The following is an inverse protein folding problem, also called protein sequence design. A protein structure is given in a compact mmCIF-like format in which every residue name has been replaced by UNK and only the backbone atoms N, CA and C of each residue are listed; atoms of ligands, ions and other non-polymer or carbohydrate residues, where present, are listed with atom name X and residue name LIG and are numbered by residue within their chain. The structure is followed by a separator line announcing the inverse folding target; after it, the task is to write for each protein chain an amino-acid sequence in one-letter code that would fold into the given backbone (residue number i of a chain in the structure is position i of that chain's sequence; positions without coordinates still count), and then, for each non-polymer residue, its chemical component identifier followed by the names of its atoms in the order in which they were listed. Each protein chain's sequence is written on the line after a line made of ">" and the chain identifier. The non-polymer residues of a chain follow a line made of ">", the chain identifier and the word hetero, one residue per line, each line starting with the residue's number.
data_IF_446564374019
#
_entry.id   IF_446564374019
#
_cell.length_a   1.000
_cell.length_b   1.000
_cell.length_c   1.000
_cell.angle_alpha   90.00
_cell.angle_beta   90.00
_cell.angle_gamma   90.00
#
_symmetry.space_group_name_H-M   'P 1'
#
loop_
_entity.id
_entity.type
_entity.pdbx_description
1 polymer ?
#
# COMPACT_ATOMS: atom_id res chain seq x y z
N UNK A 1 22.70 1.48 -20.92
CA UNK A 1 23.61 0.98 -21.90
C UNK A 1 23.86 0.00 -20.44
N UNK A 2 23.50 -1.52 -20.71
CA UNK A 2 23.89 -2.09 -19.22
C UNK A 2 25.72 -2.08 -19.09
N UNK A 3 26.36 -2.32 -19.97
CA UNK A 3 27.53 -2.24 -20.02
C UNK A 3 28.27 -1.33 -18.78
N UNK A 4 27.70 -0.33 -18.87
CA UNK A 4 28.29 0.91 -17.56
C UNK A 4 27.38 0.75 -16.29
N UNK A 5 26.75 -0.03 -15.58
CA UNK A 5 26.14 -0.58 -14.60
C UNK A 5 27.47 -1.15 -13.80
N UNK A 6 27.44 0.35 -12.84
CA UNK A 6 29.03 0.01 -11.44
C UNK A 6 28.13 -0.16 -10.48
N UNK A 7 28.60 -1.21 -9.28
CA UNK A 7 27.89 -1.37 -8.06
C UNK A 7 29.04 -1.68 -7.41
N UNK A 8 29.15 -1.66 -6.32
CA UNK A 8 29.55 -2.10 -4.63
C UNK A 8 29.15 -3.79 -4.06
N UNK A 9 27.97 -4.22 -4.65
CA UNK A 9 27.19 -5.13 -4.45
C UNK A 9 27.92 -6.61 -4.77
N UNK A 10 27.47 -7.80 -4.03
CA UNK A 10 27.88 -9.16 -4.02
C UNK A 10 27.60 -9.64 -5.25
N UNK A 11 26.89 -9.07 -6.30
CA UNK A 11 26.63 -9.75 -7.54
C UNK A 11 26.75 -8.79 -8.63
N UNK A 12 27.55 -9.15 -10.11
CA UNK A 12 27.32 -7.93 -11.24
C UNK A 12 26.27 -8.53 -12.09
N UNK A 13 25.61 -7.62 -12.87
CA UNK A 13 24.84 -7.44 -13.80
C UNK A 13 25.58 -8.46 -14.90
N UNK A 14 25.18 -9.55 -15.91
CA UNK A 14 26.04 -10.55 -16.59
C UNK A 14 25.20 -10.59 -17.85
N UNK A 15 23.52 -10.20 -17.28
CA UNK A 15 22.76 -9.81 -18.63
C UNK A 15 21.46 -9.27 -18.31
N UNK A 16 20.87 -8.49 -19.16
CA UNK A 16 19.96 -7.76 -19.31
C UNK A 16 18.66 -7.95 -20.52
N UNK A 17 17.62 -8.28 -20.15
CA UNK A 17 16.40 -8.66 -21.12
C UNK A 17 15.26 -8.25 -20.77
N UNK A 18 14.35 -8.11 -21.30
CA UNK A 18 12.97 -7.47 -21.08
C UNK A 18 12.28 -8.59 -20.13
N UNK A 19 12.62 -9.43 -20.69
CA UNK A 19 11.95 -11.08 -19.59
C UNK A 19 12.76 -11.59 -18.53
N UNK A 20 14.22 -11.18 -18.49
CA UNK A 20 15.04 -11.79 -17.57
C UNK A 20 15.94 -11.41 -17.54
N UNK A 21 17.20 -11.28 -15.78
CA UNK A 21 18.24 -10.67 -15.56
C UNK A 21 19.13 -11.62 -15.31
N UNK A 22 20.62 -11.40 -15.75
CA UNK A 22 21.18 -12.47 -14.75
C UNK A 22 21.94 -11.55 -14.07
N UNK A 23 22.61 -12.31 -12.85
CA UNK A 23 23.96 -11.56 -11.88
C UNK A 23 24.48 -12.70 -11.70
N UNK A 24 25.80 -12.41 -12.05
CA UNK A 24 27.39 -13.20 -11.84
C UNK A 24 27.25 -13.25 -10.36
N UNK A 25 28.36 -13.67 -9.30
CA UNK A 25 28.90 -13.42 -8.54
C UNK A 25 30.47 -12.45 -8.45
N UNK A 26 30.37 -11.50 -7.66
CA UNK A 26 31.19 -10.65 -7.95
C UNK A 26 32.56 -11.45 -7.08
N UNK A 27 33.67 -11.56 -8.11
CA UNK A 27 34.48 -12.54 -7.06
C UNK A 27 35.23 -11.36 -6.09
N UNK A 28 35.96 -9.77 -7.20
CA UNK A 28 36.14 -9.06 -5.84
C UNK A 28 35.44 -8.57 -4.61
N UNK A 29 34.28 -8.77 -4.54
CA UNK A 29 32.99 -7.95 -3.41
C UNK A 29 33.70 -8.44 -2.07
N UNK A 30 34.02 -7.22 -1.38
CA UNK A 30 34.45 -6.65 0.10
C UNK A 30 33.89 -7.34 0.97
N UNK A 31 32.71 -7.60 0.72
CA UNK A 31 31.92 -8.92 2.44
C UNK A 31 31.94 -10.16 2.09
N UNK A 32 30.83 -10.42 2.92
CA UNK A 32 30.56 -11.62 2.63
C UNK A 32 30.00 -12.45 1.09
N UNK A 33 31.31 -13.32 0.55
CA UNK A 33 30.60 -13.77 -0.13
C UNK A 33 29.22 -14.47 -0.60
N UNK A 34 28.25 -14.29 -1.74
CA UNK A 34 27.32 -15.32 -1.72
C UNK A 34 27.73 -16.76 -1.56
N UNK A 35 26.46 -17.70 -0.79
CA UNK A 35 26.59 -18.99 -0.95
C UNK A 35 26.05 -19.98 -2.48
N UNK A 36 25.46 -18.61 -3.02
CA UNK A 36 25.27 -19.41 -4.54
C UNK A 36 25.97 -19.06 -5.78
N UNK A 37 26.13 -19.32 -6.87
CA UNK A 37 26.92 -19.21 -7.98
C UNK A 37 26.55 -17.87 -8.87
N UNK A 38 24.88 -17.06 -8.42
CA UNK A 38 24.40 -16.09 -9.34
C UNK A 38 23.11 -16.30 -9.10
N UNK A 39 22.66 -15.60 -9.70
CA UNK A 39 20.78 -15.21 -9.64
C UNK A 39 19.84 -15.18 -10.70
N UNK A 40 19.16 -15.46 -11.48
CA UNK A 40 18.47 -15.66 -12.59
C UNK A 40 17.41 -14.78 -11.94
N UNK A 41 16.61 -13.52 -12.51
CA UNK A 41 15.34 -13.06 -12.07
C UNK A 41 14.59 -13.41 -13.53
N UNK A 42 13.49 -14.17 -13.34
CA UNK A 42 12.68 -14.13 -14.45
C UNK A 42 11.66 -12.86 -14.11
N UNK A 43 11.11 -11.85 -14.85
CA UNK A 43 10.52 -11.09 -14.87
C UNK A 43 8.48 -11.59 -15.41
N UNK A 44 7.80 -12.05 -14.43
CA UNK A 44 6.71 -12.40 -14.60
C UNK A 44 5.64 -11.17 -14.87
N UNK A 45 5.01 -11.16 -15.95
CA UNK A 45 3.84 -10.01 -15.90
C UNK A 45 3.02 -10.07 -15.43
N UNK A 46 2.32 -11.95 -15.13
CA UNK A 46 1.13 -12.52 -14.81
C UNK A 46 1.06 -13.08 -13.70
N UNK A 47 0.42 -12.81 -12.50
CA UNK A 47 0.63 -13.73 -11.30
C UNK A 47 0.03 -15.41 -11.67
N UNK A 48 -0.71 -15.29 -12.56
CA UNK A 48 -1.10 -16.82 -12.90
C UNK A 48 0.47 -17.56 -13.57
N UNK A 49 1.18 -16.97 -14.08
CA UNK A 49 2.57 -17.48 -15.30
C UNK A 49 3.39 -17.73 -13.98
N UNK A 50 3.25 -16.23 -12.99
CA UNK A 50 4.44 -16.74 -11.79
C UNK A 50 3.66 -18.01 -11.17
N UNK A 51 2.48 -18.09 -10.35
CA UNK A 51 2.58 -19.16 -10.02
C UNK A 51 2.34 -20.23 -10.88
N UNK A 52 2.37 -21.00 -11.74
CA UNK A 52 2.29 -21.61 -12.68
C UNK A 52 3.74 -22.39 -12.57
N UNK A 53 4.25 -20.98 -13.05
CA UNK A 53 6.11 -21.45 -12.71
C UNK A 53 6.93 -21.54 -11.68
N UNK A 54 6.38 -21.40 -10.83
CA UNK A 54 6.54 -22.11 -9.78
C UNK A 54 6.05 -23.50 -8.98
N UNK A 55 4.76 -23.69 -9.31
CA UNK A 55 4.49 -25.35 -9.05
C UNK A 55 4.77 -26.00 -9.56
N UNK A 56 5.33 -26.01 -11.16
CA UNK A 56 6.26 -26.75 -12.04
C UNK A 56 7.45 -27.15 -11.78
N UNK A 57 8.25 -26.16 -10.66
CA UNK A 57 9.65 -25.77 -10.53
C UNK A 57 10.38 -25.12 -11.83
N UNK A 58 9.47 -24.84 -12.25
CA UNK A 58 10.59 -23.91 -13.45
C UNK A 58 11.42 -22.59 -12.56
N UNK A 59 10.81 -21.96 -11.56
CA UNK A 59 11.31 -21.45 -10.73
C UNK A 59 11.91 -21.55 -9.45
N UNK A 60 13.20 -21.45 -8.88
CA UNK A 60 13.05 -21.64 -7.29
C UNK A 60 12.91 -21.05 -6.08
N UNK A 61 12.17 -19.74 -6.44
CA UNK A 61 11.55 -18.99 -5.66
C UNK A 61 10.42 -18.34 -6.24
N UNK A 62 9.38 -18.22 -5.66
CA UNK A 62 8.26 -16.97 -5.84
C UNK A 62 8.15 -16.12 -5.05
N UNK A 63 8.33 -14.68 -5.58
CA UNK A 63 8.31 -13.75 -3.99
C UNK A 63 7.53 -12.64 -5.00
N UNK A 64 6.88 -11.90 -4.53
CA UNK A 64 5.75 -10.41 -4.78
C UNK A 64 4.90 -11.00 -5.52
N UNK A 65 3.70 -10.34 -6.30
CA UNK A 65 2.80 -10.34 -7.40
C UNK A 65 1.41 -11.14 -7.16
N UNK A 66 1.93 -12.17 -5.66
CA UNK A 66 0.56 -13.60 -5.98
C UNK A 66 -0.54 -12.67 -5.67
N UNK A 67 -1.45 -13.62 -6.35
CA UNK A 67 -2.55 -13.43 -5.94
C UNK A 67 -3.32 -13.88 -4.51
N UNK A 68 -4.12 -13.23 -3.33
CA UNK A 68 -4.48 -13.96 -2.54
C UNK A 68 -4.87 -15.37 -2.70
N UNK A 69 -5.69 -15.66 -3.42
CA UNK A 69 -5.93 -17.65 -3.39
C UNK A 69 -4.92 -18.28 -4.13
N UNK A 70 -4.12 -17.87 -4.60
CA UNK A 70 -2.40 -18.48 -5.20
C UNK A 70 -1.82 -18.40 -4.15
N UNK A 71 -1.67 -17.42 -2.83
CA UNK A 71 -0.87 -17.52 -2.00
C UNK A 71 -1.71 -18.58 -1.14
N UNK A 72 -2.93 -19.07 -0.96
CA UNK A 72 -3.36 -19.41 0.23
C UNK A 72 -3.37 -20.98 -0.83
N UNK A 73 -3.55 -21.16 -1.68
CA UNK A 73 -3.26 -22.74 -2.55
C UNK A 73 -1.88 -22.61 -2.08
N UNK A 74 -1.14 -21.71 -1.96
CA UNK A 74 0.68 -22.37 -2.08
C UNK A 74 1.15 -22.43 -0.62
N UNK A 75 0.20 -22.00 0.30
CA UNK A 75 0.44 -22.25 1.71
C UNK A 75 0.00 -23.47 2.51
N UNK A 76 -1.25 -24.00 1.49
CA UNK A 76 -1.78 -25.16 1.46
C UNK A 76 -1.35 -26.49 1.65
N UNK A 77 -0.47 -26.40 0.51
CA UNK A 77 0.58 -27.39 -0.55
C UNK A 77 1.84 -27.24 0.50
N UNK A 78 2.50 -26.29 1.03
CA UNK A 78 3.67 -26.05 2.10
C UNK A 78 3.19 -26.72 3.10
N UNK A 79 2.26 -26.93 3.73
CA UNK A 79 1.52 -27.92 5.00
C UNK A 79 1.90 -29.07 4.79
N UNK A 80 1.63 -29.71 3.59
CA UNK A 80 1.70 -30.66 3.18
C UNK A 80 3.30 -31.31 2.94
N UNK A 81 3.95 -30.08 2.53
CA UNK A 81 5.59 -30.41 2.59
C UNK A 81 5.70 -30.26 1.24
N UNK A 82 5.23 -29.50 0.20
CA UNK A 82 5.84 -29.94 -1.27
C UNK A 82 6.76 -29.39 -1.39
N UNK A 83 6.59 -27.50 -0.56
CA UNK A 83 7.79 -26.77 -0.79
C UNK A 83 7.72 -26.24 0.64
N UNK A 84 8.73 -25.09 0.48
CA UNK A 84 8.82 -24.04 1.89
C UNK A 84 7.85 -22.89 1.09
N UNK A 85 7.20 -22.27 2.61
CA UNK A 85 6.54 -21.09 2.59
C UNK A 85 7.14 -20.21 3.86
N UNK A 86 7.58 -19.04 3.66
CA UNK A 86 8.08 -18.09 4.43
C UNK A 86 7.07 -16.86 4.28
N UNK A 87 6.56 -16.07 5.36
CA UNK A 87 5.99 -15.12 5.41
C UNK A 87 6.55 -14.13 6.42
N UNK A 88 6.13 -12.74 6.73
CA UNK A 88 6.85 -11.96 7.59
C UNK A 88 5.69 -10.89 7.52
N UNK A 89 5.31 -10.21 8.61
CA UNK A 89 4.48 -9.01 8.50
C UNK A 89 5.14 -7.64 8.12
N UNK A 90 4.39 -7.88 6.67
CA UNK A 90 4.70 -6.64 5.85
C UNK A 90 5.11 -5.00 6.44
N UNK A 91 5.69 -4.45 5.54
CA UNK A 91 5.81 -2.80 5.73
C UNK A 91 4.53 -1.89 4.88
N UNK A 92 4.09 -2.53 3.56
CA UNK A 92 3.42 -2.37 2.62
C UNK A 92 1.94 -1.90 3.40
N UNK A 93 1.49 -0.44 2.92
CA UNK A 93 0.12 0.21 3.34
C UNK A 93 -0.85 0.43 2.18
N UNK A 94 -1.92 -0.60 2.02
CA UNK A 94 -2.69 -0.22 0.83
C UNK A 94 -3.93 0.66 1.79
N UNK A 95 -4.03 1.92 0.98
CA UNK A 95 -5.32 3.18 1.83
C UNK A 95 -5.71 3.66 0.38
N UNK A 96 -6.99 4.44 0.53
CA UNK A 96 -7.54 4.89 -0.31
C UNK A 96 -7.41 6.57 -0.34
N UNK A 97 -7.12 7.05 -1.21
CA UNK A 97 -6.74 8.98 -0.96
C UNK A 97 -8.35 9.77 -1.71
N UNK A 98 -8.03 10.81 -1.13
CA UNK A 98 -9.84 11.50 -0.89
C UNK A 98 -8.91 12.74 -1.66
N UNK A 99 -9.00 13.63 -2.91
CA UNK A 99 -8.41 14.45 -3.19
C UNK A 99 -9.69 15.60 -2.90
N UNK A 100 -8.93 16.48 -1.83
CA UNK A 100 -9.84 17.48 -1.45
C UNK A 100 -10.37 18.57 -2.32
N UNK A 101 -9.71 18.96 -3.26
CA UNK A 101 -9.82 19.83 -4.46
C UNK A 101 -11.11 19.36 -5.09
N UNK A 102 -11.42 17.92 -5.28
CA UNK A 102 -12.59 17.62 -5.96
C UNK A 102 -13.90 17.43 -5.00
N UNK A 103 -15.02 17.90 -5.87
CA UNK A 103 -16.22 17.99 -5.09
C UNK A 103 -16.69 16.15 -5.29
N UNK A 104 -17.30 15.73 -3.98
CA UNK A 104 -18.00 16.23 -3.16
C UNK A 104 -16.79 16.27 -2.00
N UNK A 105 -15.54 15.19 -2.31
CA UNK A 105 -14.55 15.12 -1.37
C UNK A 105 -13.99 16.59 -0.82
N UNK A 106 -14.28 17.59 -1.45
CA UNK A 106 -13.71 18.99 -0.83
C UNK A 106 -14.82 18.91 0.95
N UNK A 107 -15.92 18.38 0.70
CA UNK A 107 -16.46 18.54 2.47
C UNK A 107 -15.94 17.08 3.14
N UNK A 108 -15.33 17.72 4.08
CA UNK A 108 -15.01 16.71 5.39
C UNK A 108 -15.73 15.64 5.89
N UNK A 109 -16.76 15.56 6.20
CA UNK A 109 -18.43 15.04 6.34
C UNK A 109 -18.31 13.74 5.20
N UNK A 110 -18.62 14.40 4.21
CA UNK A 110 -18.14 13.21 2.80
C UNK A 110 -17.05 11.89 3.36
N UNK A 111 -15.72 12.71 3.33
CA UNK A 111 -14.37 11.82 3.53
C UNK A 111 -14.65 11.15 5.37
N UNK A 112 -15.36 11.41 6.24
CA UNK A 112 -15.47 11.25 7.04
C UNK A 112 -16.91 9.80 6.75
N UNK A 113 -17.48 10.27 6.06
CA UNK A 113 -18.85 8.76 5.95
C UNK A 113 -17.93 7.29 4.68
N UNK A 114 -16.99 8.09 4.39
CA UNK A 114 -16.65 6.98 3.49
C UNK A 114 -15.39 6.50 4.14
N UNK A 115 -15.07 6.84 5.48
CA UNK A 115 -14.10 6.59 6.17
C UNK A 115 -15.31 5.28 6.91
N UNK A 116 -16.35 5.65 7.55
CA UNK A 116 -17.11 5.00 8.49
C UNK A 116 -18.04 3.98 7.50
N UNK A 117 -18.08 3.73 5.87
CA UNK A 117 -18.72 2.83 5.72
C UNK A 117 -17.92 1.81 5.45
N UNK A 118 -16.53 1.89 5.26
CA UNK A 118 -15.12 1.02 5.01
C UNK A 118 -15.82 -0.03 6.08
N UNK A 119 -15.77 -1.54 5.54
CA UNK A 119 -15.59 -2.75 6.64
C UNK A 119 -14.48 -3.56 5.90
N UNK A 120 -12.89 -2.74 7.09
CA UNK A 120 -11.72 -3.32 6.84
C UNK A 120 -12.01 -4.98 6.61
N UNK A 121 -12.47 -5.72 7.82
CA UNK A 121 -12.57 -6.95 8.28
C UNK A 121 -13.49 -7.43 7.42
N UNK A 122 -14.09 -7.07 6.38
CA UNK A 122 -14.92 -7.78 5.42
C UNK A 122 -14.06 -7.95 4.31
N UNK A 123 -13.52 -7.02 4.03
CA UNK A 123 -12.29 -6.56 2.27
C UNK A 123 -11.18 -7.64 3.01
N UNK A 124 -10.76 -8.12 4.44
CA UNK A 124 -9.92 -8.73 5.08
C UNK A 124 -10.46 -10.12 4.58
N UNK A 125 -11.46 -11.00 5.22
CA UNK A 125 -11.80 -12.17 5.01
C UNK A 125 -12.40 -12.18 3.27
N UNK A 126 -13.27 -11.03 2.63
CA UNK A 126 -13.56 -12.12 1.52
C UNK A 126 -12.73 -11.81 0.14
N UNK A 127 -11.80 -10.80 0.13
CA UNK A 127 -11.09 -10.23 -0.99
C UNK A 127 -9.80 -10.47 -0.75
N UNK A 128 -8.76 -10.23 0.72
CA UNK A 128 -7.55 -10.35 1.00
C UNK A 128 -7.64 -12.30 1.59
N UNK A 129 -8.63 -12.88 1.44
CA UNK A 129 -8.27 -13.91 2.09
C UNK A 129 -7.54 -14.54 3.48
N UNK A 130 -7.70 -13.47 4.09
CA UNK A 130 -6.82 -13.08 5.43
C UNK A 130 -5.07 -12.92 5.02
N UNK A 131 -4.96 -12.87 3.74
CA UNK A 131 -3.75 -12.84 3.56
C UNK A 131 -3.04 -11.11 3.82
N UNK A 132 -3.29 -10.51 4.59
CA UNK A 132 -3.24 -9.25 4.89
C UNK A 132 -3.99 -8.86 6.27
N UNK A 133 -3.45 -7.64 7.49
CA UNK A 133 -3.87 -7.23 8.17
C UNK A 133 -4.74 -5.71 8.05
N UNK A 134 -6.10 -5.86 8.67
CA UNK A 134 -6.44 -4.35 8.99
C UNK A 134 -5.97 -3.31 9.21
N UNK A 135 -5.97 -2.32 8.56
CA UNK A 135 -5.41 -1.37 9.20
C UNK A 135 -5.83 -0.29 9.49
N UNK A 136 -5.94 0.49 10.46
CA UNK A 136 -6.22 1.68 11.09
C UNK A 136 -5.49 2.31 11.61
N UNK A 137 -4.56 3.21 11.15
CA UNK A 137 -3.57 3.96 10.87
C UNK A 137 -3.05 4.16 9.57
N UNK A 138 -2.29 5.40 9.14
CA UNK A 138 -1.69 5.17 7.65
C UNK A 138 0.15 4.76 8.12
N UNK A 139 0.61 4.72 9.23
CA UNK A 139 1.29 4.17 10.03
C UNK A 139 1.31 3.13 10.37
N UNK A 140 2.15 1.63 9.98
CA UNK A 140 2.03 -0.03 9.97
C UNK A 140 1.85 -0.04 11.69
N UNK A 141 1.54 -1.24 12.00
CA UNK A 141 1.61 -1.73 13.23
C UNK A 141 2.62 -2.26 13.82
N UNK A 142 3.50 -2.38 13.03
CA UNK A 142 5.48 -2.49 13.14
C UNK A 142 6.24 -1.79 13.59
N UNK A 143 5.68 -0.43 13.33
CA UNK A 143 6.02 0.79 14.40
C UNK A 143 5.23 1.39 15.36
N UNK A 144 6.03 1.22 16.78
CA UNK A 144 5.26 1.44 18.27
C UNK A 144 4.42 2.44 18.13
N UNK A 145 4.75 3.67 17.18
CA UNK A 145 4.29 4.68 17.46
C UNK A 145 2.83 4.88 17.07
N UNK A 146 2.02 3.36 16.23
CA UNK A 146 0.77 3.73 14.93
C UNK A 146 -0.25 3.36 16.08
N UNK A 147 -1.00 3.39 16.08
CA UNK A 147 -2.58 4.16 16.56
C UNK A 147 -3.79 3.79 15.89
N UNK A 148 -4.74 2.78 16.50
CA UNK A 148 -5.73 2.31 15.83
C UNK A 148 -6.84 3.49 15.56
N UNK A 149 -6.41 4.09 15.07
CA UNK A 149 -7.87 5.55 15.70
C UNK A 149 -9.04 5.62 14.85
N UNK A 150 -8.40 5.11 13.78
CA UNK A 150 -9.51 4.89 12.74
C UNK A 150 -10.52 3.51 12.96
N UNK A 151 -10.08 2.55 14.03
CA UNK A 151 -11.02 1.68 14.81
C UNK A 151 -12.04 2.20 15.31
N UNK A 152 -11.22 3.39 16.53
CA UNK A 152 -12.35 3.64 17.61
C UNK A 152 -13.04 4.75 16.99
N UNK A 153 -12.90 5.39 16.27
CA UNK A 153 -14.36 6.74 15.49
C UNK A 153 -15.05 6.00 14.22
N UNK A 154 -13.91 5.32 13.49
CA UNK A 154 -15.07 5.09 12.50
C UNK A 154 -15.47 3.55 12.20
N UNK A 155 -14.62 2.36 12.87
CA UNK A 155 -14.94 1.03 12.81
C UNK A 155 -14.73 0.79 11.37
N UNK A 156 -15.74 -0.43 11.16
CA UNK A 156 -16.15 -1.64 10.30
C UNK A 156 -17.41 -1.37 9.66
N UNK A 157 -17.82 -1.01 8.56
CA UNK A 157 -18.83 -0.93 8.03
C UNK A 157 -20.10 -0.20 9.21
N UNK A 158 -19.78 1.17 9.39
CA UNK A 158 -20.55 2.03 10.25
C UNK A 158 -21.83 2.58 9.44
N UNK A 159 -22.76 1.57 8.44
CA UNK A 159 -23.30 2.34 7.73
C UNK A 159 -24.47 3.76 8.25
N UNK A 160 -25.06 3.64 9.79
CA UNK A 160 -26.01 4.67 9.61
C UNK A 160 -25.03 6.13 10.18
N UNK A 161 -24.12 5.91 11.00
CA UNK A 161 -22.70 6.96 10.75
C UNK A 161 -22.77 7.75 9.81
N UNK A 162 -22.20 6.80 8.65
CA UNK A 162 -22.08 7.59 7.34
C UNK A 162 -23.16 8.33 6.64
N UNK A 163 -24.45 7.66 6.71
CA UNK A 163 -25.69 8.10 6.34
C UNK A 163 -25.91 9.59 7.37
N UNK A 164 -25.57 9.30 8.40
CA UNK A 164 -25.89 10.47 9.28
C UNK A 164 -24.62 11.57 9.15
N UNK A 165 -23.64 11.58 9.17
CA UNK A 165 -22.76 12.15 8.11
C UNK A 165 -23.17 13.12 6.45
N UNK A 166 -23.37 12.24 5.75
CA UNK A 166 -23.56 12.70 4.64
C UNK A 166 -25.05 13.83 4.65
N UNK A 167 -26.13 12.84 5.21
CA UNK A 167 -27.52 13.43 5.31
C UNK A 167 -27.10 15.40 6.30
N UNK A 168 -26.29 15.45 7.18
CA UNK A 168 -25.61 16.99 7.36
C UNK A 168 -24.86 17.49 6.91
N UNK A 169 -24.09 16.96 5.65
CA UNK A 169 -23.41 17.71 4.75
C UNK A 169 -24.55 17.99 3.32
N UNK A 170 -25.45 17.80 3.48
CA UNK A 170 -26.82 18.23 2.56
C UNK A 170 -26.95 17.36 1.51
N UNK A 171 -26.24 16.12 1.71
CA UNK A 171 -26.84 14.88 0.69
C UNK A 171 -28.12 13.98 0.66
N UNK A 172 -28.79 13.52 0.18
CA UNK A 172 -29.90 13.20 0.01
C UNK A 172 -30.26 11.94 -1.12
N UNK A 173 -31.11 10.91 -1.51
CA UNK A 173 -31.28 9.80 -2.41
C UNK A 173 -31.57 10.89 -3.79
N UNK A 174 -31.98 12.35 -3.65
CA UNK A 174 -32.62 12.92 -4.90
C UNK A 174 -31.15 13.72 -5.37
N UNK A 175 -30.44 13.83 -4.66
CA UNK A 175 -28.71 15.10 -4.14
C UNK A 175 -27.75 13.98 -4.06
N UNK A 176 -27.46 12.39 -4.73
CA UNK A 176 -26.44 11.60 -3.82
C UNK A 176 -24.90 12.48 -4.14
N UNK A 177 -24.13 12.32 -3.15
CA UNK A 177 -22.73 12.13 -3.18
C UNK A 177 -21.93 11.25 -3.99
N UNK A 178 -21.62 11.55 -5.22
CA UNK A 178 -21.00 10.74 -6.07
C UNK A 178 -19.21 10.97 -6.39
N UNK A 179 -19.16 10.15 -6.31
CA UNK A 179 -17.43 9.56 -6.08
C UNK A 179 -16.45 8.55 -6.88
N UNK A 180 -15.62 9.31 -7.57
CA UNK A 180 -15.24 7.97 -8.83
C UNK A 180 -14.13 7.37 -7.75
N UNK A 181 -13.97 6.28 -7.78
CA UNK A 181 -12.56 5.33 -7.22
C UNK A 181 -11.47 4.58 -8.14
N UNK A 182 -10.71 5.07 -8.27
CA UNK A 182 -9.58 5.32 -9.53
C UNK A 182 -8.48 4.00 -8.90
N UNK A 183 -7.92 3.29 -9.97
CA UNK A 183 -6.94 2.27 -9.73
C UNK A 183 -6.23 1.66 -10.66
N UNK A 184 -5.18 1.03 -10.57
CA UNK A 184 -4.25 0.62 -11.66
C UNK A 184 -5.21 -0.46 -12.49
N UNK A 185 -5.26 -0.75 -14.04
CA UNK A 185 -5.95 -1.82 -14.67
C UNK A 185 -4.99 -3.00 -14.31
N UNK A 186 -3.89 -2.97 -14.01
CA UNK A 186 -3.32 -4.34 -13.67
C UNK A 186 -3.96 -5.24 -12.32
N UNK A 187 -3.70 -4.32 -11.15
CA UNK A 187 -4.59 -4.82 -10.23
C UNK A 187 -5.85 -5.55 -10.12
N UNK A 188 -6.06 -6.99 -10.01
CA UNK A 188 -6.62 -7.33 -9.65
C UNK A 188 -7.61 -7.17 -8.55
N UNK A 189 -6.57 -7.43 -7.58
CA UNK A 189 -7.04 -6.77 -5.89
C UNK A 189 -7.88 -5.83 -5.34
N UNK A 190 -7.16 -4.77 -6.12
CA UNK A 190 -7.58 -3.55 -6.01
C UNK A 190 -8.96 -3.37 -7.04
N UNK A 191 -9.12 -4.08 -8.25
CA UNK A 191 -10.48 -4.12 -8.89
C UNK A 191 -11.28 -4.37 -7.60
N UNK A 192 -11.52 -5.69 -7.02
CA UNK A 192 -12.00 -6.19 -6.01
C UNK A 192 -12.61 -5.63 -5.18
N UNK A 193 -11.59 -4.69 -4.56
CA UNK A 193 -11.95 -3.92 -3.39
C UNK A 193 -12.50 -2.32 -3.98
N UNK A 194 -12.47 -2.32 -5.16
CA UNK A 194 -13.39 -0.82 -5.49
C UNK A 194 -14.87 -1.65 -5.69
N UNK A 195 -14.82 -2.87 -6.52
CA UNK A 195 -16.24 -3.56 -6.59
C UNK A 195 -16.90 -3.95 -5.27
N UNK A 196 -16.19 -3.88 -3.96
CA UNK A 196 -16.89 -4.55 -2.65
C UNK A 196 -17.48 -3.15 -2.22
N UNK A 197 -16.38 -2.30 -2.04
CA UNK A 197 -16.89 -0.80 -1.57
C UNK A 197 -17.58 0.16 -2.22
N UNK A 198 -18.42 -0.31 -3.64
CA UNK A 198 -19.33 0.51 -4.55
C UNK A 198 -20.43 -0.58 -4.16
N UNK A 199 -20.86 -1.85 -4.36
CA UNK A 199 -21.43 -3.01 -3.31
C UNK A 199 -22.02 -2.48 -1.94
N UNK A 200 -21.15 -1.85 -1.20
CA UNK A 200 -21.40 -1.73 -0.08
C UNK A 200 -22.49 -0.43 -0.04
N UNK A 201 -22.07 0.82 -0.89
CA UNK A 201 -22.68 1.90 -0.87
C UNK A 201 -24.23 1.57 -1.67
N UNK A 202 -24.04 0.74 -2.45
CA UNK A 202 -25.10 0.73 -2.99
C UNK A 202 -26.65 -0.03 -2.08
N UNK A 203 -25.73 -0.88 -1.43
CA UNK A 203 -26.83 -1.82 -0.54
C UNK A 203 -27.12 -1.43 0.88
N UNK A 204 -25.82 -0.62 1.26
CA UNK A 204 -25.99 0.24 2.90
C UNK A 204 -26.20 1.47 2.85
N UNK A 205 -26.06 2.58 1.64
CA UNK A 205 -26.25 3.68 1.69
C UNK A 205 -27.89 4.17 0.77
N UNK A 206 -28.75 3.90 1.02
CA UNK A 206 -29.99 4.09 0.16
C UNK A 206 -30.05 5.23 -0.57
N UNK A 207 -28.95 4.80 -1.34
CA UNK A 207 -28.91 5.55 -2.74
C UNK A 207 -27.80 7.32 -2.09
N UNK A 208 -27.86 7.65 -1.08
CA UNK A 208 -27.05 8.92 -0.57
C UNK A 208 -25.95 8.90 -1.14
N UNK A 209 -24.73 8.27 -0.84
CA UNK A 209 -23.65 7.64 -0.98
C UNK A 209 -23.43 6.79 -2.68
N UNK A 210 -22.84 7.08 -3.80
CA UNK A 210 -22.96 6.37 -5.33
C UNK A 210 -21.23 6.32 -5.41
N UNK A 211 -20.60 5.17 -5.56
CA UNK A 211 -19.06 5.10 -6.05
C UNK A 211 -19.38 4.70 -7.78
N UNK A 212 -18.33 5.26 -8.69
CA UNK A 212 -18.43 4.93 -9.75
C UNK A 212 -16.88 4.90 -10.08
N UNK A 213 -16.79 3.30 -10.54
CA UNK A 213 -15.44 2.69 -10.22
C UNK A 213 -14.71 2.69 -11.67
N UNK A 214 -13.26 3.17 -11.54
CA UNK A 214 -12.73 3.48 -13.11
C UNK A 214 -11.08 3.07 -12.87
N UNK A 215 -10.83 2.68 -13.63
CA UNK A 215 -9.18 2.02 -14.31
C UNK A 215 -8.80 2.57 -15.42
N UNK A 216 -7.20 2.89 -15.21
CA UNK A 216 -6.05 3.30 -15.91
C UNK A 216 -5.20 2.50 -16.39
N UNK A 217 -4.45 2.49 -17.17
CA UNK A 217 -2.87 2.05 -17.42
C UNK A 217 -1.85 2.47 -16.22
N UNK A 218 -1.34 1.34 -15.52
CA UNK A 218 -0.54 1.83 -14.61
C UNK A 218 0.33 3.35 -14.60
N UNK A 219 1.30 3.17 -16.17
CA UNK A 219 2.20 4.22 -15.98
C UNK A 219 1.24 5.57 -15.89
N UNK A 220 0.26 5.61 -16.48
CA UNK A 220 -0.63 6.57 -16.76
C UNK A 220 -0.79 7.28 -15.48
N UNK A 221 -1.79 6.03 -14.54
CA UNK A 221 -2.00 6.66 -13.33
C UNK A 221 -1.44 6.99 -12.60
N UNK A 222 0.09 6.69 -12.16
CA UNK A 222 0.88 7.25 -11.28
C UNK A 222 1.28 8.37 -11.55
N UNK A 223 1.38 8.74 -13.18
CA UNK A 223 1.60 10.16 -13.74
C UNK A 223 0.81 11.20 -13.51
N UNK A 224 -0.84 11.08 -13.78
CA UNK A 224 -1.79 11.75 -13.66
C UNK A 224 -2.13 11.78 -12.13
N UNK A 225 -1.83 11.00 -11.50
CA UNK A 225 -2.04 11.35 -9.80
C UNK A 225 -1.87 12.45 -8.87
N UNK A 226 -0.62 13.68 -9.42
CA UNK A 226 0.18 14.31 -8.73
C UNK A 226 -0.38 15.97 -9.71
N UNK A 227 -1.18 15.59 -10.77
CA UNK A 227 -1.86 16.62 -11.43
C UNK A 227 -3.49 16.75 -10.76
N UNK A 228 -3.98 15.71 -9.80
CA UNK A 228 -5.34 16.20 -9.58
C UNK A 228 -6.67 15.75 -10.58
N UNK A 229 -6.11 14.76 -11.44
CA UNK A 229 -7.23 14.63 -12.11
C UNK A 229 -8.37 13.30 -11.46
N UNK A 230 -8.21 12.38 -10.47
CA UNK A 230 -8.49 11.51 -9.86
C UNK A 230 -9.59 12.08 -9.01
N UNK A 231 -10.29 12.27 -8.52
CA UNK A 231 -11.43 12.39 -7.43
C UNK A 231 -11.01 11.25 -6.10
N UNK A 232 -10.85 9.82 -6.28
CA UNK A 232 -10.07 9.14 -4.98
C UNK A 232 -9.33 8.04 -5.90
N UNK A 233 -7.91 8.12 -5.28
CA UNK A 233 -7.77 6.78 -5.55
C UNK A 233 -6.64 5.47 -5.03
N UNK A 234 -6.97 4.59 -5.13
CA UNK A 234 -6.90 3.33 -4.43
C UNK A 234 -5.97 2.52 -4.84
N UNK A 235 -4.59 2.95 -3.74
CA UNK A 235 -3.37 2.49 -4.53
C UNK A 235 -2.39 1.85 -2.97
N UNK A 236 -1.19 1.83 -2.65
CA UNK A 236 -0.11 1.38 -2.02
C UNK A 236 1.25 1.98 -1.91
N UNK A 237 1.31 1.87 -0.46
CA UNK A 237 3.10 3.02 -0.15
C UNK A 237 4.14 1.17 -0.03
N UNK A 238 5.16 1.24 -0.58
CA UNK A 238 6.51 0.71 -0.13
C UNK A 238 7.13 1.55 0.67
N UNK A 239 7.58 1.50 1.54
CA UNK A 239 8.43 2.24 2.41
C UNK A 239 9.86 2.25 1.86
N UNK A 240 9.89 3.45 1.27
CA UNK A 240 11.22 3.71 0.96
C UNK A 240 13.44 3.75 2.32
N UNK A 241 12.62 3.36 3.47
CA UNK A 241 13.18 3.46 4.65
C UNK A 241 12.20 3.14 6.05
N UNK A 242 12.76 2.48 6.71
CA UNK A 242 12.09 2.12 8.14
C UNK A 242 12.32 3.00 9.19
N UNK A 243 11.32 4.16 8.93
CA UNK A 243 11.03 4.86 10.23
C UNK A 243 9.40 5.53 9.78
N UNK A 244 8.85 5.77 10.70
CA UNK A 244 7.77 6.35 10.85
C UNK A 244 7.65 7.83 9.92
N UNK A 245 8.18 8.02 9.43
CA UNK A 245 8.29 9.57 9.11
C UNK A 245 7.84 9.22 7.54
N UNK A 246 8.90 8.02 6.79
CA UNK A 246 8.12 7.59 5.54
C UNK A 246 6.40 7.26 5.22
N UNK A 247 6.06 7.44 6.15
CA UNK A 247 4.40 7.06 6.02
C UNK A 247 3.57 8.55 6.59
N UNK A 248 4.44 9.69 6.67
CA UNK A 248 3.89 10.74 6.69
C UNK A 248 3.87 12.02 6.47
N UNK A 249 5.41 12.16 5.61
CA UNK A 249 5.95 13.33 5.13
C UNK A 249 5.54 13.32 3.57
N UNK A 250 5.54 12.08 2.92
CA UNK A 250 5.51 11.97 1.53
C UNK A 250 3.82 12.38 1.58
N UNK A 251 2.39 12.22 2.41
CA UNK A 251 1.83 11.94 2.17
C UNK A 251 1.22 13.16 2.59
N UNK A 252 1.96 13.84 3.54
CA UNK A 252 0.50 14.79 4.07
C UNK A 252 1.95 16.34 4.17
N UNK A 253 2.86 16.34 3.68
CA UNK A 253 3.92 17.90 4.02
C UNK A 253 3.40 18.40 2.63
N UNK A 254 3.13 19.47 2.60
CA UNK A 254 3.17 21.02 1.70
C UNK A 254 3.49 21.95 1.81
N UNK A 255 4.95 22.04 1.07
CA UNK A 255 5.69 23.52 0.77
C UNK A 255 4.92 24.83 0.04
N UNK A 256 4.16 24.24 -0.41
CA UNK A 256 3.34 25.61 -0.94
C UNK A 256 2.00 25.01 -1.16
N UNK A 257 1.23 26.17 -0.46
CA UNK A 257 -0.49 25.94 -0.56
C UNK A 257 -0.88 26.78 0.51
N UNK A 258 -2.44 26.61 0.24
CA UNK A 258 -3.05 27.30 1.32
C UNK A 258 -4.92 26.89 1.27
N UNK A 259 -5.34 27.25 2.56
CA UNK A 259 -6.35 26.35 2.94
C UNK A 259 -7.74 26.74 1.77
N UNK A 260 -7.45 27.45 1.41
CA UNK A 260 -8.72 27.89 -0.28
C UNK A 260 -8.10 26.87 -1.63
N UNK A 261 -6.49 26.92 -2.01
CA UNK A 261 -6.31 26.17 -2.78
C UNK A 261 -5.76 24.44 -2.61
N UNK A 262 -5.65 24.20 -1.07
CA UNK A 262 -5.26 22.82 -0.79
C UNK A 262 -3.45 23.01 -0.97
N UNK A 263 -2.52 22.30 -0.95
CA UNK A 263 -1.52 21.65 -1.73
C UNK A 263 -1.13 22.02 -2.85
N UNK A 264 -0.70 22.94 -3.57
CA UNK A 264 0.29 23.01 -4.71
C UNK A 264 1.34 22.34 -5.03
N UNK A 265 2.59 22.58 -4.14
CA UNK A 265 3.83 21.55 -4.29
C UNK A 265 3.67 20.93 -2.88
N UNK A 266 4.18 19.70 -2.90
CA UNK A 266 4.85 19.27 -1.98
C UNK A 266 3.90 17.83 -1.71
N UNK A 267 4.26 16.69 -0.79
CA UNK A 267 3.55 15.62 -1.10
C UNK A 267 2.61 14.87 -1.05
N UNK A 268 1.74 15.17 0.07
CA UNK A 268 -0.03 15.76 -0.52
C UNK A 268 -0.08 15.84 -1.71
N UNK A 269 -0.21 16.85 -2.45
CA UNK A 269 -0.19 16.72 -4.05
C UNK A 269 0.08 15.71 -4.78
N UNK A 270 1.57 15.38 -4.48
CA UNK A 270 2.49 14.47 -5.42
C UNK A 270 1.36 12.93 -5.28
N UNK A 271 0.51 12.62 -4.18
CA UNK A 271 -0.26 11.41 -3.69
C UNK A 271 -1.41 11.53 -4.03
N UNK A 272 -1.78 12.98 -4.53
CA UNK A 272 -2.54 13.14 -5.13
C UNK A 272 -4.19 13.54 -4.20
N UNK A 273 -4.11 14.14 -2.43
CA UNK A 273 -4.99 14.53 -1.70
C UNK A 273 -5.20 15.71 -1.90
N UNK A 274 -4.01 16.88 -2.32
CA UNK A 274 -4.16 18.32 -2.67
C UNK A 274 -4.40 18.73 -0.60
N UNK A 275 -3.64 18.07 0.45
CA UNK A 275 -4.14 18.23 1.98
C UNK A 275 -2.94 19.13 1.79
N UNK A 276 -3.54 20.36 2.70
CA UNK A 276 -3.18 21.63 3.15
C UNK A 276 -3.19 21.78 4.25
N UNK A 277 -2.35 22.05 5.58
CA UNK A 277 -2.99 21.95 6.93
C UNK A 277 -1.17 22.60 7.44
N UNK A 278 -1.22 23.89 7.72
CA UNK A 278 -0.07 24.65 8.54
C UNK A 278 0.52 24.06 9.85
N UNK A 279 -1.08 23.62 10.28
CA UNK A 279 -0.20 22.95 12.01
C UNK A 279 0.22 21.33 11.21
N UNK A 280 -0.02 20.67 10.33
CA UNK A 280 0.39 19.25 9.96
C UNK A 280 1.64 19.20 9.36
N UNK A 281 1.93 20.65 8.81
CA UNK A 281 3.39 21.09 7.90
C UNK A 281 4.26 21.33 9.85
N UNK A 282 3.93 21.93 10.66
CA UNK A 282 4.36 22.28 11.64
C UNK A 282 4.79 21.35 12.32
N UNK A 283 3.53 19.68 12.81
CA UNK A 283 4.15 18.80 12.88
C UNK A 283 5.29 17.65 12.57
N UNK A 284 4.68 17.68 11.39
CA UNK A 284 5.82 16.87 10.51
C UNK A 284 7.00 17.57 10.97
N UNK A 285 7.58 18.93 10.72
CA UNK A 285 9.10 19.68 10.90
C UNK A 285 9.27 19.36 12.79
N UNK A 286 8.65 19.33 13.58
CA UNK A 286 8.65 19.18 14.70
C UNK A 286 9.22 17.25 15.01
N UNK A 287 8.84 16.73 14.55
CA UNK A 287 9.10 15.07 14.51
C UNK A 287 10.21 14.77 14.20
N UNK A 288 10.59 15.42 12.77
CA UNK A 288 11.88 15.00 12.08
C UNK A 288 13.03 15.94 13.24
N UNK A 289 12.74 16.79 14.06
CA UNK A 289 13.88 17.20 14.74
C UNK A 289 14.00 16.96 15.89
N UNK A 290 12.94 16.50 16.11
CA UNK A 290 12.78 15.78 17.64
C UNK A 290 13.72 14.20 17.63
N UNK A 291 14.55 14.65 18.93
CA UNK A 291 15.83 13.27 19.59
C UNK A 291 14.89 12.53 20.17
N UNK A 292 14.23 13.01 21.12
CA UNK A 292 13.55 12.28 22.56
C UNK A 292 12.47 11.42 21.94
N UNK A 293 12.38 9.85 22.12
CA UNK A 293 11.62 8.49 21.47
C UNK A 293 9.97 9.27 21.79
N UNK A 294 10.12 9.46 22.99
CA UNK A 294 8.62 9.56 23.78
C UNK A 294 8.47 11.33 23.61
N UNK A 295 8.54 11.97 23.12
CA UNK A 295 8.28 13.36 22.62
C UNK A 295 7.80 12.95 21.45
N UNK A 296 8.80 12.41 20.08
CA UNK A 296 8.54 12.05 19.18
C UNK A 296 7.60 11.49 18.74
N UNK A 297 6.94 10.44 19.84
CA UNK A 297 6.17 9.72 19.52
C UNK A 297 4.77 9.96 20.07
N UNK A 298 4.44 11.48 21.22
CA UNK A 298 3.71 12.25 21.15
C UNK A 298 3.28 13.16 19.87
N UNK A 299 3.96 13.50 19.25
CA UNK A 299 4.02 14.03 18.04
C UNK A 299 3.48 13.54 16.80
N UNK A 300 3.91 12.25 16.86
CA UNK A 300 2.93 11.19 16.00
C UNK A 300 1.52 10.49 16.44
N UNK A 301 1.39 11.33 17.68
CA UNK A 301 -0.44 11.09 18.08
C UNK A 301 -1.04 12.15 17.70
N UNK A 302 -0.22 13.60 17.46
CA UNK A 302 -1.26 14.47 17.51
C UNK A 302 -0.86 13.92 15.55
N UNK A 303 -0.28 14.07 14.92
CA UNK A 303 -0.30 13.83 13.63
C UNK A 303 -1.49 13.14 13.28
N UNK A 304 -1.62 11.60 13.76
CA UNK A 304 -2.63 10.39 13.65
C UNK A 304 -4.12 10.78 13.73
N UNK A 305 -4.27 12.30 15.12
CA UNK A 305 -4.98 12.67 15.46
C UNK A 305 -5.63 13.34 14.50
N UNK A 306 -5.25 14.20 13.81
CA UNK A 306 -5.01 15.65 12.61
C UNK A 306 -5.69 14.45 11.47
N UNK A 307 -4.98 13.51 11.13
CA UNK A 307 -5.23 12.63 9.74
C UNK A 307 -6.84 11.82 10.29
N UNK A 308 -6.81 12.11 11.46
CA UNK A 308 -8.35 11.12 11.53
C UNK A 308 -9.55 12.28 11.32
N UNK A 309 -9.22 13.59 12.03
CA UNK A 309 -10.22 14.08 11.83
C UNK A 309 -10.15 14.78 10.30
N UNK A 310 -9.48 15.19 9.64
CA UNK A 310 -9.14 15.81 8.51
C UNK A 310 -9.86 14.42 7.09
N UNK A 311 -9.16 13.07 7.46
CA UNK A 311 -9.92 12.10 6.71
C UNK A 311 -8.86 12.61 5.12
N UNK A 312 -7.81 12.97 4.71
CA UNK A 312 -7.30 13.15 3.19
C UNK A 312 -6.63 11.71 3.14
N UNK A 313 -6.62 10.68 3.87
CA UNK A 313 -6.55 9.15 3.28
C UNK A 313 -6.97 8.12 4.47
N UNK A 314 -7.91 7.39 3.96
CA UNK A 314 -8.29 6.29 4.32
C UNK A 314 -7.45 4.92 4.60
N UNK A 315 -6.73 4.61 5.79
CA UNK A 315 -6.18 3.06 5.70
C UNK A 315 -6.71 2.30 5.65
N UNK A 316 -6.30 1.15 4.74
CA UNK A 316 -7.45 -0.37 4.48
C UNK A 316 -6.58 -1.65 5.15
N UNK A 317 -5.58 -1.93 4.20
CA UNK A 317 -4.88 -3.07 5.18
C UNK A 317 -3.30 -2.48 5.45
N UNK A 318 -2.58 -3.47 5.72
CA UNK A 318 -1.49 -4.09 5.74
C UNK A 318 -1.03 -5.45 5.13
N UNK A 319 -0.01 -5.40 4.19
CA UNK A 319 0.32 -6.25 4.02
C UNK A 319 0.90 -7.55 4.62
N UNK A 320 0.76 -8.76 4.20
CA UNK A 320 1.57 -9.94 4.58
C UNK A 320 2.98 -10.18 3.58
N UNK A 321 3.55 -10.09 3.93
CA UNK A 321 5.20 -10.79 2.28
C UNK A 321 5.16 -12.43 2.80
N UNK A 322 5.08 -12.88 1.36
CA UNK A 322 5.07 -13.96 1.26
C UNK A 322 6.03 -15.34 0.62
N UNK A 323 7.00 -15.93 0.59
CA UNK A 323 7.87 -16.34 -0.11
C UNK A 323 8.10 -17.73 0.23
N UNK A 324 7.71 -18.55 -0.98
CA UNK A 324 7.65 -19.64 -1.93
C UNK A 324 8.97 -19.94 -2.35
N UNK A 325 9.72 -21.33 -1.58
CA UNK A 325 10.81 -22.08 -2.66
C UNK A 325 10.76 -23.61 -2.40
N UNK A 326 11.31 -23.66 -3.39
CA UNK A 326 11.17 -25.23 -3.95
C UNK A 326 12.00 -25.86 -2.79
N UNK A 327 11.91 -27.26 -2.66
CA UNK A 327 12.69 -28.11 -1.89
C UNK A 327 14.01 -28.02 -2.37
N UNK A 328 15.36 -28.13 -1.47
CA UNK A 328 16.06 -28.14 -1.86
C UNK A 328 17.01 -26.56 -1.63
N UNK A 329 16.50 -25.84 -1.64
CA UNK A 329 16.28 -23.95 -1.94
C UNK A 329 16.56 -23.75 -0.28
N UNK A 330 17.73 -23.73 0.21
CA UNK A 330 17.98 -23.16 1.42
C UNK A 330 18.16 -21.92 2.10
N UNK A 331 18.56 -21.67 3.28
CA UNK A 331 18.43 -20.02 3.27
C UNK A 331 17.57 -18.79 3.08
N UNK A 332 16.32 -19.20 2.77
CA UNK A 332 15.48 -18.02 1.73
C UNK A 332 14.95 -17.52 3.13
N UNK A 333 15.16 -16.08 3.23
CA UNK A 333 15.52 -14.82 4.01
C UNK A 333 14.94 -13.87 3.60
N UNK A 334 13.89 -12.53 4.02
CA UNK A 334 13.49 -11.14 4.30
C UNK A 334 14.51 -10.57 4.79
N UNK A 335 14.95 -9.36 4.64
CA UNK A 335 15.31 -8.42 5.46
C UNK A 335 14.72 -7.65 5.95
N UNK A 336 14.46 -6.64 7.04
CA UNK A 336 13.86 -5.78 7.76
C UNK A 336 13.18 -5.29 7.06
N UNK A 337 13.44 -4.88 5.80
CA UNK A 337 12.76 -4.08 4.77
C UNK A 337 12.19 -5.05 3.75
N UNK A 338 11.66 -6.27 3.79
CA UNK A 338 11.20 -7.38 3.38
C UNK A 338 11.66 -7.75 1.53
N UNK A 339 12.80 -7.13 1.35
CA UNK A 339 13.89 -7.29 0.45
C UNK A 339 14.60 -9.08 0.27
N UNK A 340 14.49 -9.52 -0.40
CA UNK A 340 14.87 -11.21 -0.37
C UNK A 340 16.33 -10.95 -0.41
N UNK A 341 17.00 -12.19 0.98
CA UNK A 341 18.37 -11.80 0.92
C UNK A 341 18.93 -12.69 -0.02
N UNK A 342 19.28 -12.70 -1.53
CA UNK A 342 19.66 -13.22 -2.28
C UNK A 342 20.90 -14.13 -2.05
N UNK A 343 22.11 -13.52 -1.16
CA UNK A 343 23.50 -13.85 -0.83
C UNK A 343 23.12 -15.28 -0.11
N UNK A 344 22.65 -15.44 0.62
CA UNK A 344 21.95 -16.35 1.60
C UNK A 344 21.88 -17.57 0.85
N UNK A 345 21.00 -17.28 -0.07
CA UNK A 345 20.05 -18.35 -0.62
C UNK A 345 21.30 -19.54 -1.29
N UNK A 346 20.68 -20.71 -0.85
CA UNK A 346 21.64 -21.97 -1.50
C UNK A 346 21.19 -22.94 -2.41
N UNK A 347 21.40 -24.00 -3.25
CA UNK A 347 20.36 -24.76 -4.34
C UNK A 347 21.72 -25.86 -4.48
#
# INVERSE_FOLDING_TARGET
>A
KPNIFVGTGAYKLAKYGTDSLKFDVFDKYWGTKPENKGVNVQIQTSPVNLFNAFKTGAIDVAYLSLQPDQIQSLEASAKKGDWQAISAQGSVVTYLTLNRNQKPLDKVEVRQAIASLIDRKLLNDRVLLSQADPLYSMIPTTFNVSQPLFKDKYGDGKFAEAKKSLVAAGFSQENPAKVQIWYPASSMTRSLVAQTLKSLADTKMDGILQFEVKTVEGATFYKEISKGLYPSTLTNWYPDFLDPDNYVQPFLACAKGSVAKGCEEGGSQSQGSFYYSEAMNKLIDQQRKEQNPETRKKIFADIQTQVLTDVPYIPLWQSKDFVFAQKGVANVNLDPTQNLIYKTIKK
#
